data_IF_058298867351
#
_entry.id   IF_058298867351
#
_cell.length_a   1.000
_cell.length_b   1.000
_cell.length_c   1.000
_cell.angle_alpha   90.00
_cell.angle_beta   90.00
_cell.angle_gamma   90.00
#
_symmetry.space_group_name_H-M   'P 1'
#
loop_
_entity.id
_entity.type
_entity.pdbx_description
1 polymer ?
#
# COMPACT_ATOMS: atom_id res chain seq x y z
N UNK A 1 -24.56 17.77 20.68
CA UNK A 1 -24.04 16.74 19.32
C UNK A 1 -23.31 15.64 20.10
N UNK A 2 -23.13 14.62 19.49
CA UNK A 2 -22.44 13.31 19.95
C UNK A 2 -21.18 13.30 19.41
N UNK A 3 -20.22 13.03 20.16
CA UNK A 3 -18.85 12.42 19.62
C UNK A 3 -18.49 11.90 18.37
N UNK A 4 -17.97 12.05 17.46
CA UNK A 4 -17.79 11.14 16.16
C UNK A 4 -16.46 10.31 15.92
N UNK A 5 -16.39 9.45 15.19
CA UNK A 5 -15.25 8.59 14.25
C UNK A 5 -14.32 10.06 13.39
N UNK A 6 -13.44 9.85 13.49
CA UNK A 6 -12.63 10.41 12.69
C UNK A 6 -11.43 10.22 12.16
N UNK A 7 -11.35 10.02 10.78
CA UNK A 7 -9.59 9.37 10.34
C UNK A 7 -8.49 9.98 10.65
N UNK A 8 -7.30 9.67 11.01
CA UNK A 8 -6.21 10.24 11.66
C UNK A 8 -5.35 10.83 10.46
N UNK A 9 -6.44 10.33 9.13
CA UNK A 9 -5.65 11.64 8.09
C UNK A 9 -6.35 13.05 7.71
N UNK A 10 -7.18 13.01 8.29
CA UNK A 10 -8.06 14.19 8.40
C UNK A 10 -8.19 14.94 9.36
N UNK A 11 -7.72 14.51 10.98
CA UNK A 11 -7.11 15.08 12.14
C UNK A 11 -5.66 14.15 12.30
N UNK A 12 -4.80 14.74 12.22
CA UNK A 12 -3.75 13.87 12.38
C UNK A 12 -3.28 14.15 14.00
N UNK A 13 -2.88 13.17 14.86
CA UNK A 13 -2.27 12.99 16.03
C UNK A 13 -0.95 13.30 16.05
N UNK A 14 0.01 13.61 14.78
CA UNK A 14 1.35 12.96 14.16
C UNK A 14 2.20 14.61 13.75
N UNK A 15 1.72 15.61 14.61
CA UNK A 15 2.44 16.63 14.68
C UNK A 15 4.01 16.72 14.40
N UNK A 16 4.69 17.73 14.72
CA UNK A 16 5.97 17.42 15.59
C UNK A 16 5.75 17.70 16.56
N UNK A 17 4.72 19.14 17.64
CA UNK A 17 4.75 19.30 18.35
C UNK A 17 4.28 17.88 19.59
N UNK A 18 3.49 17.11 18.72
CA UNK A 18 3.05 15.66 19.39
C UNK A 18 3.76 14.86 19.49
N UNK A 19 5.03 15.04 18.52
CA UNK A 19 6.40 14.01 18.71
C UNK A 19 7.39 14.33 19.59
N UNK A 20 7.30 15.56 19.84
CA UNK A 20 8.22 16.44 20.78
C UNK A 20 7.03 16.36 22.27
N UNK A 21 6.23 15.75 22.27
CA UNK A 21 5.38 16.07 23.71
C UNK A 21 5.88 14.53 24.49
N UNK A 22 5.79 13.26 23.39
CA UNK A 22 5.88 11.99 23.93
C UNK A 22 7.45 11.72 23.70
N UNK A 23 8.44 12.56 23.09
CA UNK A 23 9.92 12.18 23.30
C UNK A 23 10.32 11.26 24.37
N UNK A 24 10.29 11.59 25.59
CA UNK A 24 10.70 11.09 26.65
C UNK A 24 10.47 9.53 27.06
N UNK A 25 9.13 9.23 26.16
CA UNK A 25 8.39 7.94 26.51
C UNK A 25 9.03 7.14 25.25
N UNK A 26 9.71 7.34 24.31
CA UNK A 26 10.43 6.61 23.62
C UNK A 26 11.13 5.39 23.89
N UNK A 27 11.56 5.07 25.17
CA UNK A 27 12.02 3.67 25.72
C UNK A 27 10.89 2.90 25.45
N UNK A 28 9.53 2.83 25.36
CA UNK A 28 8.01 2.47 25.31
C UNK A 28 7.51 2.03 24.09
N UNK A 29 8.79 2.60 23.38
CA UNK A 29 7.67 3.05 21.98
C UNK A 29 7.69 1.26 21.23
N UNK A 30 8.82 0.43 21.76
CA UNK A 30 8.69 -0.90 20.90
C UNK A 30 7.81 -1.81 21.48
N UNK A 31 7.94 -1.50 22.49
CA UNK A 31 6.16 -2.33 23.77
C UNK A 31 5.33 -2.29 22.75
N UNK A 32 4.78 -0.79 23.22
CA UNK A 32 3.39 0.16 22.85
C UNK A 32 3.45 -0.59 21.07
N UNK A 33 4.48 -0.85 20.35
CA UNK A 33 4.55 -1.25 19.41
C UNK A 33 4.27 -2.93 19.09
N UNK A 34 4.41 -3.50 19.75
CA UNK A 34 3.83 -5.19 20.37
C UNK A 34 2.68 -5.00 20.92
N UNK A 35 2.03 -4.38 21.70
CA UNK A 35 0.72 -4.13 21.83
C UNK A 35 -0.05 -4.19 20.61
N UNK A 36 0.30 -2.83 20.20
CA UNK A 36 -0.70 -2.79 18.88
C UNK A 36 -0.41 -3.70 18.10
N UNK A 37 0.32 -4.11 17.40
CA UNK A 37 0.02 -5.71 16.50
C UNK A 37 -0.22 -6.77 17.04
N UNK A 38 -0.60 -7.07 18.75
CA UNK A 38 -1.06 -8.07 19.36
C UNK A 38 -2.52 -7.53 18.89
N UNK A 39 -3.04 -6.13 18.76
CA UNK A 39 -4.60 -5.62 18.92
C UNK A 39 -4.75 -5.56 17.67
N UNK A 40 -3.57 -5.52 16.63
CA UNK A 40 -4.45 -5.67 15.46
C UNK A 40 -4.57 -7.17 14.92
N UNK A 41 -3.98 -8.21 15.22
CA UNK A 41 -4.23 -9.03 14.90
C UNK A 41 -5.41 -10.50 15.87
N UNK A 42 -5.47 -9.48 17.08
CA UNK A 42 -6.76 -10.19 17.63
C UNK A 42 -8.32 -9.60 17.27
N UNK A 43 -8.28 -8.40 16.62
CA UNK A 43 -9.81 -7.34 16.35
C UNK A 43 -10.25 -7.60 17.06
N UNK A 44 -10.24 -7.42 18.50
CA UNK A 44 -10.93 -7.90 19.41
C UNK A 44 -12.70 -6.27 18.97
N UNK A 45 -13.62 -6.93 19.09
CA UNK A 45 -15.05 -6.56 18.75
C UNK A 45 -15.26 -5.59 19.96
N UNK A 46 -15.53 -3.94 19.88
CA UNK A 46 -15.37 -2.90 20.69
C UNK A 46 -14.42 -2.51 21.32
N UNK A 47 -13.07 -2.78 21.11
CA UNK A 47 -12.23 -2.73 21.92
C UNK A 47 -11.05 -1.48 21.45
N UNK A 48 -10.79 -0.60 21.77
CA UNK A 48 -10.00 0.47 21.66
C UNK A 48 -8.59 0.32 21.83
N UNK A 49 -7.63 0.45 21.01
CA UNK A 49 -5.97 0.52 20.87
C UNK A 49 -5.57 0.81 22.25
N UNK A 50 -6.24 2.00 22.29
CA UNK A 50 -5.35 3.32 23.46
C UNK A 50 -6.32 2.65 24.59
N UNK A 51 -6.97 1.65 25.29
CA UNK A 51 -7.05 1.31 26.52
C UNK A 51 -6.19 -0.09 26.53
N UNK A 52 -5.92 -1.11 25.22
CA UNK A 52 -5.01 -1.98 25.26
C UNK A 52 -3.96 -1.62 26.15
N UNK A 53 -3.11 -0.51 25.19
CA UNK A 53 -2.09 -0.04 25.33
C UNK A 53 -1.90 1.07 27.20
N UNK A 54 -2.60 1.10 27.39
CA UNK A 54 -2.74 1.91 28.77
C UNK A 54 -2.62 1.00 29.86
N UNK A 55 -3.52 -0.41 29.57
CA UNK A 55 -3.55 -1.27 30.32
C UNK A 55 -2.14 -2.43 30.51
N UNK A 56 -2.10 -3.12 29.38
CA UNK A 56 -0.59 -3.27 29.40
C UNK A 56 0.42 -3.04 29.64
N UNK A 57 0.37 -1.22 29.47
CA UNK A 57 1.70 -0.75 29.73
C UNK A 57 1.64 -0.41 31.45
N UNK A 58 0.37 -0.06 32.04
CA UNK A 58 0.07 0.21 33.16
C UNK A 58 0.76 0.98 33.59
N UNK A 59 0.69 1.67 35.64
CA UNK A 59 1.03 3.01 35.87
C UNK A 59 2.10 2.85 36.34
N UNK A 60 3.03 1.60 36.85
CA UNK A 60 3.85 1.60 37.56
C UNK A 60 5.39 1.41 36.06
N UNK A 61 5.17 1.04 35.18
CA UNK A 61 6.07 0.93 34.04
C UNK A 61 6.15 2.45 33.53
N UNK A 62 5.01 3.50 33.52
CA UNK A 62 4.97 4.70 33.01
C UNK A 62 6.19 5.88 34.38
N UNK A 63 5.40 5.18 35.09
CA UNK A 63 6.64 6.05 36.65
C UNK A 63 7.91 5.61 36.72
N UNK A 64 8.16 4.19 36.35
CA UNK A 64 9.76 3.86 36.26
C UNK A 64 10.39 4.51 34.62
N UNK A 65 9.56 4.75 33.83
CA UNK A 65 10.25 5.45 32.67
C UNK A 65 10.42 6.73 33.11
N UNK A 66 9.29 7.62 33.36
CA UNK A 66 9.49 9.20 33.88
C UNK A 66 8.80 9.04 35.33
N UNK A 67 9.68 9.09 36.20
CA UNK A 67 9.18 9.39 37.59
C UNK A 67 8.99 10.42 37.92
N UNK A 68 9.47 11.90 37.24
CA UNK A 68 8.95 13.05 37.61
C UNK A 68 7.55 14.02 37.33
N UNK A 69 7.01 12.95 36.14
CA UNK A 69 5.90 13.26 35.39
C UNK A 69 4.55 13.09 36.47
N UNK A 70 3.74 14.04 35.93
CA UNK A 70 2.49 13.96 36.65
C UNK A 70 1.83 12.61 36.28
N UNK A 71 0.56 11.80 36.94
CA UNK A 71 0.18 10.60 36.34
C UNK A 71 -1.09 10.89 35.03
N UNK A 72 -1.59 12.21 34.77
CA UNK A 72 -2.71 12.85 34.17
C UNK A 72 -2.08 12.89 33.12
N UNK A 73 -0.53 13.59 33.07
CA UNK A 73 0.63 13.69 32.01
C UNK A 73 0.55 12.88 31.23
N UNK A 74 1.33 11.79 32.06
CA UNK A 74 1.89 10.30 31.30
C UNK A 74 0.90 9.99 30.91
N UNK A 75 -0.29 9.40 31.48
CA UNK A 75 -1.68 8.71 30.68
C UNK A 75 -1.66 9.75 29.13
N UNK A 76 -2.12 10.88 29.06
CA UNK A 76 -2.44 11.11 28.13
C UNK A 76 -1.36 10.97 27.25
N UNK A 77 -0.03 11.58 27.34
CA UNK A 77 1.26 11.30 26.93
C UNK A 77 1.30 9.91 26.13
N UNK A 78 1.37 8.92 26.76
CA UNK A 78 0.92 7.56 26.72
C UNK A 78 -0.01 7.29 25.37
N UNK A 79 -1.29 7.59 25.62
CA UNK A 79 -2.42 7.30 24.79
C UNK A 79 -2.34 8.16 23.46
N UNK A 80 -1.26 9.77 23.28
CA UNK A 80 -1.13 9.89 22.29
C UNK A 80 0.16 9.18 21.69
N UNK A 81 1.36 8.36 22.22
CA UNK A 81 2.29 7.55 21.94
C UNK A 81 1.35 6.90 21.22
N UNK A 82 0.81 6.08 21.83
CA UNK A 82 -0.22 4.72 20.98
C UNK A 82 -0.45 4.90 20.13
N UNK A 83 -1.27 6.28 20.05
CA UNK A 83 -1.88 6.50 18.68
C UNK A 83 -1.05 7.08 17.38
N UNK A 84 0.38 7.71 17.86
CA UNK A 84 1.63 7.74 16.55
C UNK A 84 2.27 6.56 16.56
N UNK A 85 2.14 5.24 17.27
CA UNK A 85 2.68 4.22 16.88
C UNK A 85 1.43 3.29 15.98
N UNK A 86 0.04 3.46 16.34
CA UNK A 86 -0.92 2.51 16.03
C UNK A 86 -1.09 3.54 14.42
N UNK A 87 -0.77 4.53 13.81
CA UNK A 87 -0.40 5.15 12.80
C UNK A 87 0.41 4.93 11.86
N UNK A 88 1.76 5.04 12.70
CA UNK A 88 2.87 4.18 11.80
C UNK A 88 2.79 2.93 11.76
N UNK A 89 2.38 1.95 12.43
CA UNK A 89 2.32 1.16 12.05
C UNK A 89 1.54 0.54 10.73
N UNK A 90 0.13 1.04 11.08
CA UNK A 90 -1.08 0.70 10.28
C UNK A 90 -1.46 2.19 8.49
N UNK A 91 -0.78 2.67 9.27
CA UNK A 91 -1.14 4.08 7.97
C UNK A 91 -2.35 4.72 8.63
N UNK A 92 -2.61 6.04 8.59
CA UNK A 92 -3.44 7.17 9.30
C UNK A 92 -4.84 7.10 9.00
N UNK A 93 -5.29 6.18 7.47
CA UNK A 93 -6.00 6.17 6.87
C UNK A 93 -7.11 5.11 7.75
N UNK A 94 -6.16 4.04 8.21
CA UNK A 94 -6.62 3.04 9.00
C UNK A 94 -6.76 3.40 10.42
N UNK A 95 -6.85 4.01 10.93
CA UNK A 95 -6.92 4.51 12.53
C UNK A 95 -7.92 6.09 12.44
N UNK A 96 -8.89 5.38 13.10
CA UNK A 96 -9.94 6.57 13.70
C UNK A 96 -9.53 7.05 15.24
N UNK A 97 -9.94 8.64 15.40
CA UNK A 97 -9.73 8.99 16.70
C UNK A 97 -11.01 9.14 16.72
N UNK A 98 -11.72 9.26 18.23
CA UNK A 98 -12.87 10.21 18.64
C UNK A 98 -12.94 11.61 18.99
N UNK A 99 -13.52 11.85 18.27
CA UNK A 99 -13.36 13.90 18.32
C UNK A 99 -14.87 14.15 18.27
N UNK A 100 -14.85 15.63 19.17
CA UNK A 100 -16.10 16.41 18.84
C UNK A 100 -16.35 17.02 17.69
N UNK A 101 -17.86 17.88 17.66
CA UNK A 101 -18.53 18.31 16.50
C UNK A 101 -17.28 19.22 15.98
N UNK A 102 -16.42 19.67 17.21
CA UNK A 102 -15.63 21.19 16.90
C UNK A 102 -14.13 20.94 16.39
N UNK A 103 -13.89 19.52 15.95
CA UNK A 103 -12.67 18.86 15.46
C UNK A 103 -12.08 18.63 16.72
N UNK A 104 -12.27 18.97 17.68
CA UNK A 104 -11.15 18.78 19.47
C UNK A 104 -11.14 17.04 19.29
N UNK A 105 -10.38 16.90 20.15
CA UNK A 105 -10.38 15.49 20.47
C UNK A 105 -11.50 15.22 21.41
N UNK A 106 -12.20 14.45 21.62
CA UNK A 106 -12.56 13.98 22.82
C UNK A 106 -12.50 12.71 23.38
N UNK A 107 -12.90 13.12 25.01
CA UNK A 107 -12.10 11.97 25.63
C UNK A 107 -13.42 11.06 26.72
N UNK A 108 -13.44 10.41 26.40
CA UNK A 108 -14.74 8.89 27.53
C UNK A 108 -14.09 9.31 28.66
N UNK A 109 -15.40 9.19 29.29
CA UNK A 109 -15.22 9.42 30.76
C UNK A 109 -15.55 7.97 31.69
N UNK A 110 -14.54 7.86 32.40
CA UNK A 110 -13.66 6.59 32.87
C UNK A 110 -14.00 5.12 32.51
N UNK A 111 -13.07 4.75 32.26
CA UNK A 111 -12.62 3.15 31.65
C UNK A 111 -13.38 2.64 32.90
N UNK A 112 -14.07 0.91 32.74
CA UNK A 112 -14.67 0.29 33.86
C UNK A 112 -14.02 -0.95 33.65
N UNK A 113 -12.70 -1.13 33.11
CA UNK A 113 -11.96 -2.52 32.78
C UNK A 113 -10.92 -2.56 34.03
N UNK A 114 -10.98 -3.70 34.30
CA UNK A 114 -9.65 -3.98 35.58
C UNK A 114 -8.43 -3.46 35.15
N UNK A 115 -7.41 -3.08 36.26
CA UNK A 115 -6.36 -2.60 35.97
C UNK A 115 -5.99 -1.20 35.57
N UNK A 116 -7.35 -0.16 35.38
CA UNK A 116 -7.46 0.78 34.47
C UNK A 116 -7.78 1.95 35.12
N UNK A 117 -7.82 1.76 37.07
CA UNK A 117 -8.34 2.82 37.73
C UNK A 117 -8.12 3.75 37.50
N UNK A 118 -6.59 3.84 37.35
CA UNK A 118 -5.52 5.34 37.12
C UNK A 118 -6.15 6.20 36.24
N UNK A 119 -6.75 5.70 35.02
CA UNK A 119 -7.51 6.39 33.69
C UNK A 119 -8.75 7.15 33.71
N UNK A 120 -9.05 7.91 34.12
CA UNK A 120 -9.86 8.76 34.21
C UNK A 120 -10.78 9.29 32.87
N UNK A 121 -9.94 10.29 32.24
CA UNK A 121 -9.88 9.92 30.61
C UNK A 121 -9.42 9.96 29.67
N UNK A 122 -9.40 8.96 28.43
CA UNK A 122 -8.77 9.16 27.17
C UNK A 122 -9.06 9.09 25.71
N UNK A 123 -8.40 9.59 24.64
CA UNK A 123 -8.84 9.57 23.52
C UNK A 123 -9.05 8.42 23.17
N UNK A 124 -10.28 7.87 22.59
CA UNK A 124 -10.32 6.38 22.04
C UNK A 124 -9.35 6.62 20.46
N UNK A 125 -8.74 5.67 20.26
CA UNK A 125 -8.60 4.77 18.81
C UNK A 125 -9.16 3.58 18.60
N UNK A 126 -9.22 3.29 17.45
CA UNK A 126 -9.65 2.15 16.68
C UNK A 126 -9.38 1.72 15.53
N UNK A 127 -8.85 0.39 14.72
CA UNK A 127 -8.56 0.34 13.58
C UNK A 127 -10.04 0.76 12.34
N UNK A 128 -9.56 1.36 11.38
CA UNK A 128 -11.02 0.96 10.80
C UNK A 128 -11.79 -0.11 10.33
N UNK A 129 -12.40 -0.80 10.81
CA UNK A 129 -13.18 -1.72 10.09
C UNK A 129 -13.83 -1.46 8.98
N UNK A 130 -13.73 -1.10 7.74
CA UNK A 130 -14.16 -0.85 6.77
C UNK A 130 -14.07 -2.09 5.94
N UNK A 131 -15.19 -2.43 5.31
CA UNK A 131 -15.40 -3.66 3.80
C UNK A 131 -14.13 -3.07 2.77
N UNK A 132 -13.79 -1.79 2.99
CA UNK A 132 -13.00 -0.60 1.50
C UNK A 132 -11.51 -1.11 1.61
N UNK A 133 -11.15 -2.17 2.80
CA UNK A 133 -9.82 -2.40 2.98
C UNK A 133 -9.37 -4.17 3.36
N UNK A 134 -10.19 -4.73 2.86
CA UNK A 134 -9.84 -6.27 2.48
C UNK A 134 -8.59 -6.27 1.48
N UNK A 135 -7.99 -7.37 1.55
CA UNK A 135 -6.88 -7.04 0.72
C UNK A 135 -7.50 -7.26 -0.87
N UNK A 136 -6.72 -6.47 -1.35
CA UNK A 136 -6.67 -5.63 -2.65
C UNK A 136 -6.31 -6.64 -3.43
N UNK A 137 -7.13 -7.17 -4.76
CA UNK A 137 -6.42 -7.94 -6.11
C UNK A 137 -6.25 -7.05 -6.89
N UNK A 138 -5.15 -7.51 -7.54
CA UNK A 138 -4.42 -6.43 -8.51
C UNK A 138 -3.71 -6.75 -9.72
N UNK A 139 -4.81 -6.91 -10.62
CA UNK A 139 -4.32 -7.26 -12.08
C UNK A 139 -3.35 -6.73 -12.89
N UNK A 140 -2.41 -7.58 -13.43
CA UNK A 140 -1.30 -7.15 -14.04
C UNK A 140 -2.25 -6.88 -15.78
N UNK A 141 -1.50 -6.19 -16.94
CA UNK A 141 -1.59 -5.82 -17.80
C UNK A 141 -2.07 -7.79 -18.78
N UNK A 142 -0.92 -8.36 -18.47
CA UNK A 142 -1.27 -9.97 -18.80
C UNK A 142 -2.00 -10.42 -18.76
N UNK A 143 -3.05 -10.49 -17.69
CA UNK A 143 -4.23 -11.12 -17.04
C UNK A 143 -5.18 -10.34 -18.09
N UNK A 144 -5.48 -9.06 -17.95
CA UNK A 144 -6.32 -8.28 -19.27
C UNK A 144 -6.63 -8.78 -19.92
N UNK A 145 -5.52 -8.75 -20.74
CA UNK A 145 -4.71 -9.03 -22.82
C UNK A 145 -4.91 -10.20 -22.52
N UNK A 146 -4.95 -11.62 -21.85
CA UNK A 146 -5.42 -13.05 -22.03
C UNK A 146 -6.99 -13.07 -21.80
N UNK A 147 -7.47 -12.05 -21.21
CA UNK A 147 -9.35 -12.15 -21.12
C UNK A 147 -9.87 -12.01 -23.10
N UNK A 148 -8.90 -9.99 -23.07
CA UNK A 148 -9.44 -9.77 -24.11
C UNK A 148 -8.93 -10.78 -25.38
N UNK A 149 -8.23 -11.43 -25.62
CA UNK A 149 -7.56 -12.23 -26.59
C UNK A 149 -8.20 -13.74 -26.42
N UNK A 150 -9.05 -13.88 -25.50
CA UNK A 150 -9.87 -15.20 -25.39
C UNK A 150 -9.08 -16.34 -25.06
N UNK A 151 -7.67 -16.05 -24.54
CA UNK A 151 -6.84 -16.99 -24.09
C UNK A 151 -7.15 -17.99 -23.58
N UNK A 152 -6.95 -19.44 -23.57
CA UNK A 152 -7.40 -20.46 -23.10
C UNK A 152 -6.79 -20.64 -21.54
N UNK A 153 -6.24 -19.71 -21.25
CA UNK A 153 -5.64 -19.74 -19.89
C UNK A 153 -5.77 -18.19 -19.03
N UNK A 154 -6.77 -17.54 -19.93
CA UNK A 154 -7.21 -16.19 -19.35
C UNK A 154 -8.19 -16.26 -17.71
N UNK A 155 -8.15 -15.83 -16.97
CA UNK A 155 -9.16 -15.91 -15.95
C UNK A 155 -10.19 -15.79 -16.00
N UNK A 156 -11.17 -16.83 -15.11
CA UNK A 156 -12.71 -16.66 -15.37
C UNK A 156 -13.15 -15.75 -14.22
N UNK A 157 -13.91 -14.90 -15.07
CA UNK A 157 -14.03 -13.81 -14.62
C UNK A 157 -15.24 -13.58 -13.47
N UNK A 158 -16.47 -14.81 -13.83
CA UNK A 158 -17.71 -15.36 -13.77
C UNK A 158 -17.07 -15.87 -12.21
N UNK A 159 -15.72 -16.79 -11.93
CA UNK A 159 -15.66 -17.16 -10.87
C UNK A 159 -15.03 -16.12 -10.16
N UNK A 160 -14.18 -15.29 -10.38
CA UNK A 160 -13.52 -14.25 -9.59
C UNK A 160 -14.79 -13.46 -9.53
N UNK A 161 -15.63 -12.77 -9.97
CA UNK A 161 -16.55 -12.24 -9.46
C UNK A 161 -17.55 -12.91 -8.29
N UNK A 162 -17.72 -14.38 -8.22
CA UNK A 162 -18.48 -14.91 -7.20
C UNK A 162 -17.17 -15.39 -6.12
N UNK A 163 -16.03 -15.72 -6.21
CA UNK A 163 -14.99 -15.77 -4.95
C UNK A 163 -14.60 -14.80 -4.52
N UNK A 164 -14.32 -13.80 -4.95
CA UNK A 164 -13.35 -12.41 -4.37
C UNK A 164 -14.23 -11.98 -2.96
N UNK A 165 -15.54 -12.51 -2.73
CA UNK A 165 -15.87 -11.69 -1.34
C UNK A 165 -15.74 -10.44 -1.26
N UNK A 166 -15.26 -9.88 -0.69
CA UNK A 166 -15.30 -8.28 0.13
C UNK A 166 -13.88 -7.78 -0.29
N UNK A 167 -12.56 -8.44 -1.34
CA UNK A 167 -11.95 -7.78 -1.82
C UNK A 167 -11.55 -7.26 -3.02
N UNK A 168 -11.69 -6.00 -2.86
CA UNK A 168 -11.33 -5.07 -4.38
C UNK A 168 -10.96 -5.60 -4.82
N UNK A 169 -11.26 -5.63 -6.52
CA UNK A 169 -10.06 -5.64 -7.45
C UNK A 169 -9.90 -4.52 -8.43
N UNK A 170 -8.83 -4.14 -8.90
CA UNK A 170 -8.27 -3.24 -9.64
C UNK A 170 -6.85 -3.48 -10.72
N UNK A 171 -7.85 -2.80 -11.84
CA UNK A 171 -6.42 -3.27 -12.49
C UNK A 171 -4.85 -2.58 -12.04
N UNK A 172 -3.70 -2.70 -12.02
CA UNK A 172 -2.96 -1.95 -11.90
C UNK A 172 -2.45 -0.96 -12.32
N UNK A 173 -1.51 0.42 -11.78
CA UNK A 173 -1.90 1.73 -12.20
C UNK A 173 -1.26 1.74 -13.53
N UNK A 174 0.29 1.42 -13.61
CA UNK A 174 1.87 0.51 -14.81
C UNK A 174 0.72 -0.22 -15.58
N UNK A 175 -0.06 -1.02 -15.16
CA UNK A 175 -1.13 -2.01 -16.23
C UNK A 175 -1.75 -1.04 -17.20
N UNK A 176 -2.33 0.21 -16.56
CA UNK A 176 -3.48 0.39 -17.58
C UNK A 176 -2.55 1.15 -18.54
N UNK A 177 -0.95 2.25 -18.29
CA UNK A 177 -0.24 2.79 -19.49
C UNK A 177 -0.02 1.67 -20.28
N UNK A 178 0.52 0.27 -20.08
CA UNK A 178 0.91 -0.57 -20.60
C UNK A 178 -0.35 -1.01 -21.78
N UNK A 179 -1.99 -1.43 -21.15
CA UNK A 179 -2.86 -1.11 -21.75
C UNK A 179 -2.72 -0.11 -23.14
N UNK A 180 -2.99 1.49 -22.77
CA UNK A 180 -2.86 2.65 -23.55
C UNK A 180 -1.77 1.88 -24.59
N UNK A 181 -0.52 1.64 -24.26
CA UNK A 181 0.70 1.47 -25.43
C UNK A 181 0.20 0.46 -26.26
N UNK A 182 -0.81 -0.30 -25.74
CA UNK A 182 -0.91 -1.91 -26.34
C UNK A 182 -2.01 -1.96 -27.86
N UNK A 183 -2.90 -0.84 -27.25
CA UNK A 183 -4.08 -0.87 -28.42
C UNK A 183 -3.34 0.49 -29.04
N UNK A 184 -2.40 1.43 -29.04
CA UNK A 184 -1.27 2.58 -29.98
C UNK A 184 -0.94 1.56 -30.76
N UNK A 185 -0.52 0.29 -30.12
CA UNK A 185 0.87 -0.64 -31.17
C UNK A 185 0.34 -1.39 -31.95
N UNK A 186 -1.16 -1.86 -31.79
CA UNK A 186 -2.45 -2.79 -32.33
C UNK A 186 -1.54 -4.15 -32.09
N UNK A 187 -0.77 -3.82 -30.71
CA UNK A 187 -0.91 -5.62 -29.91
C UNK A 187 -2.09 -6.21 -29.23
N UNK A 188 -2.71 -4.97 -29.41
CA UNK A 188 -4.04 -5.52 -28.70
C UNK A 188 -5.30 -5.35 -29.70
N UNK A 189 -5.86 -5.87 -30.66
CA UNK A 189 -7.00 -5.86 -31.95
C UNK A 189 -7.90 -4.92 -31.83
N UNK A 190 -8.12 -4.05 -32.04
CA UNK A 190 -9.01 -3.02 -31.34
C UNK A 190 -10.83 -3.06 -31.30
N UNK A 191 -10.98 -4.45 -32.04
CA UNK A 191 -12.35 -4.92 -32.15
C UNK A 191 -12.64 -6.20 -30.82
N UNK A 192 -11.20 -6.86 -30.90
CA UNK A 192 -11.66 -7.59 -29.25
C UNK A 192 -11.36 -7.06 -27.95
N UNK A 193 -10.90 -5.77 -27.76
CA UNK A 193 -10.88 -4.70 -26.72
C UNK A 193 -12.46 -4.44 -26.69
N UNK A 194 -12.77 -3.62 -27.52
CA UNK A 194 -14.42 -2.97 -27.38
C UNK A 194 -15.36 -4.21 -27.25
N UNK A 195 -15.16 -5.21 -28.09
CA UNK A 195 -16.32 -6.53 -27.36
C UNK A 195 -15.96 -7.21 -26.17
N UNK A 196 -14.69 -7.18 -24.98
CA UNK A 196 -14.48 -8.08 -24.63
C UNK A 196 -14.15 -7.36 -23.32
N UNK A 197 -13.53 -5.87 -23.08
CA UNK A 197 -12.90 -5.58 -21.39
C UNK A 197 -13.85 -4.84 -21.00
N UNK A 198 -15.42 -4.73 -21.74
CA UNK A 198 -16.64 -4.44 -20.46
C UNK A 198 -16.84 -5.99 -19.81
N UNK A 199 -16.22 -7.16 -19.92
CA UNK A 199 -16.47 -7.90 -19.16
C UNK A 199 -15.79 -7.98 -17.71
N UNK A 200 -14.80 -6.59 -17.69
CA UNK A 200 -14.26 -6.45 -16.43
C UNK A 200 -15.04 -5.23 -15.42
N UNK A 201 -15.84 -5.02 -15.87
CA UNK A 201 -17.01 -4.19 -14.79
C UNK A 201 -17.84 -5.07 -13.99
N UNK A 202 -17.98 -6.10 -13.77
CA UNK A 202 -18.67 -7.34 -13.15
C UNK A 202 -17.96 -7.34 -11.84
N UNK A 203 -16.63 -7.58 -12.23
CA UNK A 203 -15.52 -7.72 -10.82
C UNK A 203 -14.69 -6.75 -10.64
N UNK A 204 -14.23 -5.18 -11.44
CA UNK A 204 -13.75 -4.32 -11.01
C UNK A 204 -14.11 -3.36 -9.59
N UNK A 205 -13.44 -3.08 -8.53
CA UNK A 205 -14.11 -2.20 -7.61
C UNK A 205 -14.31 -0.71 -8.58
N UNK A 206 -15.89 -0.40 -8.00
CA UNK A 206 -16.43 1.01 -9.06
C UNK A 206 -15.65 2.16 -8.67
N UNK A 207 -14.87 2.45 -7.28
CA UNK A 207 -14.60 3.35 -6.80
C UNK A 207 -13.11 3.68 -7.33
N UNK A 208 -12.14 2.42 -7.42
CA UNK A 208 -10.82 2.10 -7.78
C UNK A 208 -10.84 1.37 -8.91
N UNK A 209 -11.20 1.42 -10.24
CA UNK A 209 -10.89 0.15 -11.39
C UNK A 209 -9.98 0.25 -11.64
N UNK A 210 -8.99 1.08 -11.63
CA UNK A 210 -7.44 1.25 -11.69
C UNK A 210 -6.95 1.75 -10.46
N UNK A 211 -5.90 1.28 -9.93
CA UNK A 211 -5.32 1.11 -8.18
C UNK A 211 -4.60 2.45 -8.24
N UNK A 212 -4.13 2.99 -6.93
CA UNK A 212 -3.64 3.83 -7.30
C UNK A 212 -1.92 3.94 -6.83
N UNK A 213 -1.17 4.63 -7.49
CA UNK A 213 0.05 4.56 -8.13
C UNK A 213 1.03 5.21 -7.23
N UNK A 214 2.34 5.05 -7.15
CA UNK A 214 3.64 6.36 -7.02
C UNK A 214 3.02 6.67 -5.48
N UNK A 215 2.98 8.06 -5.39
CA UNK A 215 3.28 8.87 -3.80
C UNK A 215 1.71 8.63 -3.29
N UNK A 216 0.09 7.83 -4.18
CA UNK A 216 -0.62 8.21 -3.82
C UNK A 216 -0.86 6.71 -3.12
N UNK A 217 -0.34 5.35 -3.75
CA UNK A 217 -0.02 4.12 -3.33
C UNK A 217 0.64 4.38 -1.67
N UNK A 218 1.91 5.22 -1.72
CA UNK A 218 2.73 5.29 -0.73
C UNK A 218 2.21 6.18 0.28
N UNK A 219 1.14 7.03 -0.03
CA UNK A 219 0.17 7.56 1.07
C UNK A 219 -0.81 6.46 1.55
N UNK A 220 -1.19 5.77 0.80
CA UNK A 220 -1.98 4.99 1.24
C UNK A 220 -1.92 3.96 2.68
N UNK A 221 -0.71 3.21 2.05
CA UNK A 221 -0.04 2.68 3.11
C UNK A 221 1.02 3.11 4.18
N UNK A 222 0.62 4.45 4.50
CA UNK A 222 1.36 5.17 5.21
C UNK A 222 2.62 5.87 5.76
N UNK A 223 3.56 5.33 4.17
CA UNK A 223 4.99 5.78 4.18
C UNK A 223 4.99 7.24 3.44
N UNK A 224 3.70 7.84 2.78
CA UNK A 224 3.95 9.62 2.78
C UNK A 224 3.10 10.00 3.25
N UNK A 225 2.98 11.51 3.79
CA UNK A 225 2.20 12.05 4.31
C UNK A 225 0.86 12.53 3.53
N UNK A 226 -0.66 12.58 3.81
CA UNK A 226 -1.55 12.44 2.67
C UNK A 226 -2.05 13.89 2.85
N UNK A 227 -0.92 14.70 3.38
CA UNK A 227 -1.44 16.25 3.23
C UNK A 227 -1.39 16.70 1.54
N UNK A 228 -2.90 17.31 1.45
CA UNK A 228 -3.01 17.58 0.02
C UNK A 228 -3.23 16.62 -1.02
N UNK A 229 -3.78 15.39 -0.86
CA UNK A 229 -3.95 14.11 -1.49
C UNK A 229 -5.91 14.06 -0.86
N UNK A 230 -6.98 14.04 -2.06
CA UNK A 230 -8.12 14.23 -1.58
C UNK A 230 -8.56 13.07 -2.12
N UNK A 231 -8.94 12.15 -1.26
CA UNK A 231 -9.60 10.33 -1.49
C UNK A 231 -10.91 10.82 -2.86
N UNK A 232 -11.93 11.23 -1.92
CA UNK A 232 -12.89 11.99 -3.43
C UNK A 232 -12.19 11.98 -4.75
N UNK A 233 -11.56 12.69 -4.70
CA UNK A 233 -10.64 13.76 -6.30
C UNK A 233 -10.00 12.22 -6.76
N UNK A 234 -9.34 11.74 -5.59
CA UNK A 234 -8.72 10.26 -5.91
C UNK A 234 -9.41 8.91 -7.05
N UNK A 235 -10.77 8.82 -6.36
CA UNK A 235 -12.03 7.60 -6.48
C UNK A 235 -12.48 8.33 -8.17
N UNK A 236 -12.42 9.59 -8.28
CA UNK A 236 -13.10 10.23 -9.53
C UNK A 236 -12.22 10.28 -10.79
N UNK A 237 -10.61 10.53 -10.19
CA UNK A 237 -9.43 10.55 -11.39
C UNK A 237 -9.37 9.06 -11.56
N UNK A 238 -9.58 7.86 -10.92
CA UNK A 238 -9.21 6.38 -11.27
C UNK A 238 -10.15 6.34 -11.99
N UNK A 239 -11.20 6.50 -11.75
CA UNK A 239 -12.61 5.81 -12.60
C UNK A 239 -12.70 7.04 -13.60
N UNK A 240 -12.49 8.31 -13.93
CA UNK A 240 -12.57 8.82 -15.32
C UNK A 240 -11.34 8.50 -16.13
N UNK A 241 -10.25 7.31 -15.62
CA UNK A 241 -8.93 7.10 -16.34
C UNK A 241 -9.55 6.32 -16.96
N UNK A 242 -10.20 5.06 -15.94
CA UNK A 242 -10.77 3.45 -16.95
C UNK A 242 -11.92 4.12 -17.50
N UNK A 243 -12.90 4.83 -17.46
CA UNK A 243 -13.64 4.86 -18.56
C UNK A 243 -13.75 5.71 -19.92
N UNK A 244 -12.20 6.23 -19.78
CA UNK A 244 -11.37 6.64 -21.32
C UNK A 244 -10.99 5.55 -22.00
N UNK A 245 -10.47 4.78 -21.45
CA UNK A 245 -9.89 3.98 -22.20
C UNK A 245 -11.51 2.70 -22.86
N UNK A 246 -12.52 2.60 -22.05
CA UNK A 246 -13.64 2.06 -22.30
C UNK A 246 -14.50 2.93 -23.25
N UNK A 247 -14.44 4.05 -23.45
CA UNK A 247 -15.67 4.72 -24.39
C UNK A 247 -14.61 5.19 -25.48
N UNK A 248 -13.25 4.55 -26.01
CA UNK A 248 -13.02 4.89 -27.04
C UNK A 248 -13.40 4.20 -28.16
N UNK A 249 -13.75 5.21 -29.05
CA UNK A 249 -14.21 4.62 -30.49
C UNK A 249 -13.38 4.35 -31.79
N UNK A 250 -12.01 3.99 -31.46
CA UNK A 250 -10.54 4.33 -32.25
C UNK A 250 -8.90 4.74 -31.79
N UNK A 251 -8.48 3.85 -32.14
CA UNK A 251 -6.86 3.82 -31.68
C UNK A 251 -6.45 5.52 -31.21
N UNK A 252 -6.69 6.00 -32.21
CA UNK A 252 -6.59 7.58 -32.76
C UNK A 252 -6.73 8.45 -31.94
N UNK A 253 -7.94 8.00 -30.97
CA UNK A 253 -8.39 8.88 -29.59
C UNK A 253 -7.46 9.11 -28.85
N UNK A 254 -6.68 7.83 -28.53
CA UNK A 254 -5.63 8.25 -27.15
C UNK A 254 -4.60 9.01 -27.57
N UNK A 255 -4.42 9.80 -28.83
CA UNK A 255 -3.24 10.45 -29.30
C UNK A 255 -3.70 11.84 -28.78
N UNK A 256 -5.03 11.69 -29.09
CA UNK A 256 -5.67 13.71 -29.04
C UNK A 256 -5.68 13.78 -27.30
N UNK A 257 -5.21 15.10 -26.96
CA UNK A 257 -5.57 15.80 -25.66
C UNK A 257 -7.04 15.91 -25.38
N UNK A 258 -7.61 15.04 -24.34
CA UNK A 258 -8.65 15.36 -23.81
C UNK A 258 -8.50 16.24 -22.43
N UNK A 259 -9.56 16.87 -22.72
CA UNK A 259 -9.43 17.86 -21.11
C UNK A 259 -10.72 17.72 -20.32
N UNK A 260 -10.57 17.04 -18.73
CA UNK A 260 -11.72 16.43 -18.43
C UNK A 260 -11.77 17.42 -16.94
N UNK A 261 -13.14 18.16 -16.63
CA UNK A 261 -12.91 19.05 -15.14
C UNK A 261 -13.62 17.92 -14.23
N UNK A 262 -13.24 18.02 -13.05
CA UNK A 262 -13.28 17.34 -11.92
C UNK A 262 -14.43 18.34 -11.29
N UNK A 263 -15.23 17.32 -10.77
CA UNK A 263 -16.24 18.02 -9.58
C UNK A 263 -15.50 19.35 -8.98
N UNK A 264 -14.38 19.31 -8.37
CA UNK A 264 -14.03 20.38 -7.51
C UNK A 264 -12.92 21.83 -8.57
N UNK A 265 -13.26 21.80 -9.52
CA UNK A 265 -13.33 22.82 -10.57
C UNK A 265 -11.94 22.77 -11.68
N UNK A 266 -11.40 21.43 -10.87
CA UNK A 266 -10.05 21.08 -11.61
C UNK A 266 -9.53 20.02 -12.68
N UNK A 267 -8.68 20.84 -13.67
CA UNK A 267 -8.95 20.52 -14.74
C UNK A 267 -7.68 18.84 -15.30
N UNK A 268 -8.01 17.94 -15.98
CA UNK A 268 -7.12 17.35 -16.02
C UNK A 268 -6.90 16.97 -17.29
N UNK A 269 -5.77 16.75 -17.76
CA UNK A 269 -5.09 16.46 -19.41
C UNK A 269 -4.71 15.42 -19.43
N UNK A 270 -5.62 14.21 -19.91
CA UNK A 270 -5.22 13.14 -20.55
C UNK A 270 -4.74 13.25 -21.77
N UNK A 271 -3.51 12.34 -22.26
CA UNK A 271 -2.46 13.22 -23.43
C UNK A 271 -2.01 11.30 -23.13
N UNK A 272 -2.39 10.21 -24.19
CA UNK A 272 -1.77 9.00 -24.47
C UNK A 272 -0.96 9.14 -25.85
N UNK A 273 0.00 9.64 -25.93
CA UNK A 273 0.77 9.72 -27.33
C UNK A 273 2.03 8.58 -27.08
N UNK A 274 2.04 7.71 -27.66
CA UNK A 274 3.47 6.59 -27.49
C UNK A 274 4.59 7.22 -27.08
N UNK A 275 5.38 8.42 -27.62
CA UNK A 275 6.23 8.85 -27.06
C UNK A 275 6.10 9.30 -25.39
N UNK A 276 5.23 9.85 -24.94
CA UNK A 276 4.95 9.91 -23.37
C UNK A 276 4.83 8.76 -22.69
N UNK A 277 4.46 7.72 -23.43
CA UNK A 277 4.25 6.12 -22.54
C UNK A 277 5.54 5.60 -23.05
N UNK A 278 6.39 5.56 -24.23
CA UNK A 278 7.52 4.87 -23.93
C UNK A 278 8.27 6.09 -23.47
N UNK A 279 8.50 7.16 -22.77
CA UNK A 279 9.02 7.90 -21.90
C UNK A 279 8.85 7.57 -20.31
N UNK A 280 7.34 7.15 -20.52
CA UNK A 280 7.58 6.96 -18.80
C UNK A 280 7.83 5.66 -18.63
N UNK A 281 7.83 4.76 -19.58
CA UNK A 281 8.59 3.60 -19.61
C UNK A 281 9.68 3.15 -19.34
N UNK A 282 10.63 4.32 -20.12
CA UNK A 282 11.97 4.33 -19.88
C UNK A 282 12.85 4.85 -19.05
N UNK A 283 11.74 6.01 -18.13
CA UNK A 283 12.08 6.68 -16.91
C UNK A 283 11.77 5.16 -15.53
N UNK A 284 11.27 4.84 -15.85
CA UNK A 284 10.41 3.65 -14.65
C UNK A 284 11.80 2.74 -14.82
N UNK A 285 12.28 1.96 -16.18
CA UNK A 285 13.87 1.28 -16.32
C UNK A 285 14.51 1.94 -15.82
N UNK A 286 14.88 3.53 -16.23
CA UNK A 286 16.13 3.85 -15.55
C UNK A 286 16.11 3.90 -13.38
N UNK A 287 14.97 4.37 -13.76
CA UNK A 287 15.30 4.49 -11.91
C UNK A 287 15.25 3.51 -11.51
N UNK A 288 14.85 2.03 -12.07
CA UNK A 288 15.39 0.46 -11.33
C UNK A 288 16.63 0.63 -11.58
N UNK A 289 17.25 0.91 -12.66
CA UNK A 289 18.23 0.41 -13.16
C UNK A 289 19.34 1.05 -12.07
N UNK A 290 19.02 2.63 -11.65
CA UNK A 290 19.84 3.26 -11.26
C UNK A 290 19.76 2.68 -9.55
N UNK A 291 18.82 1.90 -8.99
CA UNK A 291 18.27 1.68 -8.08
C UNK A 291 19.27 0.40 -7.49
N UNK A 292 18.96 -1.00 -8.55
CA UNK A 292 19.80 -2.03 -8.82
C UNK A 292 21.24 -1.32 -8.57
N UNK A 293 21.80 -0.46 -9.47
CA UNK A 293 23.19 -0.31 -9.46
C UNK A 293 23.76 0.09 -8.03
N UNK A 294 22.78 1.15 -7.01
CA UNK A 294 23.20 1.06 -5.64
C UNK A 294 23.22 0.00 -4.51
N UNK A 295 22.43 -1.09 -5.23
CA UNK A 295 22.40 -1.58 -4.55
C UNK A 295 23.70 -2.89 -4.92
N UNK A 296 24.31 -2.77 -5.96
CA UNK A 296 25.39 -3.81 -5.98
C UNK A 296 26.68 -2.96 -5.19
N UNK A 297 26.58 -1.62 -5.32
CA UNK A 297 27.63 -0.53 -4.31
C UNK A 297 27.56 -0.89 -2.91
N UNK A 298 26.34 -1.02 -2.44
CA UNK A 298 26.16 -1.80 -0.83
C UNK A 298 26.86 -2.99 -0.78
N UNK A 299 26.33 -3.84 -1.88
CA UNK A 299 27.22 -5.26 -1.57
C UNK A 299 28.36 -5.69 -1.49
N UNK A 300 29.35 -4.63 -2.63
CA UNK A 300 30.87 -4.41 -2.14
C UNK A 300 31.47 -3.59 -1.40
N UNK A 301 30.42 -3.29 -1.00
CA UNK A 301 31.20 -2.09 0.43
C UNK A 301 31.13 -3.09 1.64
N UNK A 302 29.89 -4.16 1.98
CA UNK A 302 29.59 -4.85 2.96
C UNK A 302 30.66 -6.17 2.78
N UNK A 303 31.45 -6.71 2.14
CA UNK A 303 32.44 -7.65 1.23
C UNK A 303 31.11 -8.86 1.46
N UNK A 304 29.89 -8.73 1.31
CA UNK A 304 28.89 -9.55 1.23
C UNK A 304 28.76 -11.26 0.11
N UNK A 305 29.31 -11.95 0.00
CA UNK A 305 29.28 -13.27 -0.57
C UNK A 305 27.56 -13.17 -1.26
N UNK A 306 26.76 -12.75 -0.66
CA UNK A 306 26.07 -12.74 -1.73
C UNK A 306 24.79 -13.51 -1.39
N UNK A 307 24.49 -14.51 -0.95
CA UNK A 307 24.04 -16.02 -0.64
C UNK A 307 22.62 -15.36 0.27
N UNK A 308 22.47 -14.26 0.82
CA UNK A 308 21.10 -13.87 1.59
C UNK A 308 21.16 -12.37 2.08
N UNK A 309 19.64 -11.86 1.62
CA UNK A 309 19.64 -10.38 2.02
C UNK A 309 19.75 -10.39 3.62
N UNK A 310 20.59 -9.92 4.73
CA UNK A 310 20.78 -9.50 5.69
C UNK A 310 20.17 -8.53 6.15
N UNK A 311 19.51 -8.50 7.33
CA UNK A 311 19.37 -7.22 7.76
C UNK A 311 20.28 -5.76 7.85
N UNK A 312 21.57 -6.30 7.75
CA UNK A 312 22.97 -5.11 7.55
C UNK A 312 22.58 -4.55 6.47
N UNK A 313 22.24 -5.70 5.32
CA UNK A 313 22.41 -4.63 4.00
C UNK A 313 20.43 -4.04 3.47
N UNK A 314 19.62 -4.27 4.29
CA UNK A 314 18.29 -4.12 4.17
C UNK A 314 18.65 -2.03 4.88
N UNK A 315 19.69 -2.55 5.97
CA UNK A 315 19.38 -1.14 6.94
C UNK A 315 20.84 -0.01 5.90
N UNK A 316 21.34 -0.95 5.08
CA UNK A 316 22.34 0.34 4.08
C UNK A 316 21.84 0.32 2.87
N UNK A 317 20.73 -0.42 2.42
CA UNK A 317 19.93 0.16 1.21
C UNK A 317 18.97 1.21 1.46
N UNK A 318 18.40 1.30 2.71
CA UNK A 318 17.77 2.64 3.18
C UNK A 318 18.19 4.24 3.22
N UNK A 319 19.80 3.74 3.58
CA UNK A 319 20.62 5.31 3.70
C UNK A 319 20.89 5.35 2.25
N UNK A 320 20.85 4.92 0.85
CA UNK A 320 21.36 5.38 -0.46
C UNK A 320 20.23 6.01 -0.88
N UNK A 321 19.89 6.12 -0.33
CA UNK A 321 17.99 7.06 -0.63
C UNK A 321 17.24 6.48 -1.95
N UNK A 322 17.26 5.05 -1.73
CA UNK A 322 16.48 3.99 -2.29
C UNK A 322 14.84 4.19 -2.58
N UNK A 323 14.39 4.64 -0.66
CA UNK A 323 13.06 5.01 -1.03
C UNK A 323 13.57 6.22 -0.01
N UNK A 324 13.09 6.87 -0.99
CA UNK A 324 13.37 8.82 -0.17
C UNK A 324 12.32 9.06 0.75
N UNK A 325 12.59 9.70 1.61
CA UNK A 325 11.38 10.02 2.94
C UNK A 325 10.86 8.85 3.49
N UNK A 326 10.93 7.78 4.02
CA UNK A 326 10.42 6.60 4.13
C UNK A 326 11.24 6.65 5.69
N UNK A 327 9.93 6.19 6.60
CA UNK A 327 10.65 5.75 7.91
C UNK A 327 11.40 4.40 7.99
N UNK A 328 11.95 3.50 8.54
CA UNK A 328 13.17 2.16 8.74
C UNK A 328 11.63 0.97 9.24
N UNK A 329 10.68 2.09 9.73
CA UNK A 329 9.46 0.87 9.78
C UNK A 329 8.84 0.30 8.80
N UNK A 330 8.71 1.68 7.97
CA UNK A 330 7.53 1.63 6.99
C UNK A 330 8.70 0.88 5.68
N UNK A 331 9.72 1.12 5.44
CA UNK A 331 10.46 -0.11 4.97
C UNK A 331 10.68 -1.41 4.59
N UNK A 332 10.06 -2.36 6.13
CA UNK A 332 10.04 -3.48 6.19
C UNK A 332 8.53 -3.85 5.79
N UNK A 333 7.30 -2.76 4.95
CA UNK A 333 6.47 -3.10 4.45
C UNK A 333 6.83 -3.52 3.21
N UNK A 334 7.71 -3.67 2.65
CA UNK A 334 8.81 -3.52 1.23
C UNK A 334 9.49 -4.47 0.96
N UNK A 335 9.66 -5.30 2.05
CA UNK A 335 9.96 -6.36 2.58
C UNK A 335 10.34 -7.13 1.25
N UNK A 336 9.25 -7.84 0.51
CA UNK A 336 9.39 -8.61 -0.98
C UNK A 336 10.19 -7.79 -1.77
N UNK A 337 9.79 -6.61 -2.24
CA UNK A 337 10.50 -5.63 -3.24
C UNK A 337 11.73 -5.65 -2.53
N UNK A 338 11.92 -5.20 -1.64
CA UNK A 338 13.43 -5.59 -1.15
C UNK A 338 14.39 -6.33 -1.53
N UNK A 339 13.65 -7.33 -1.60
CA UNK A 339 14.13 -8.72 -1.67
C UNK A 339 14.36 -9.25 -2.90
N UNK A 340 13.15 -8.65 -3.78
CA UNK A 340 13.69 -8.70 -5.32
C UNK A 340 14.60 -7.88 -5.45
N UNK A 341 14.42 -6.88 -5.39
CA UNK A 341 15.75 -5.74 -5.69
C UNK A 341 17.38 -6.52 -5.35
N UNK A 342 17.29 -6.97 -4.37
CA UNK A 342 18.94 -7.53 -3.70
C UNK A 342 19.18 -8.71 -4.65
N UNK A 343 18.43 -9.27 -4.46
CA UNK A 343 18.25 -10.60 -5.64
C UNK A 343 18.92 -10.32 -7.24
N UNK A 344 18.21 -9.38 -7.76
CA UNK A 344 18.85 -8.95 -9.10
C UNK A 344 20.19 -8.49 -8.76
N UNK A 345 20.34 -7.28 -8.11
CA UNK A 345 21.53 -6.84 -7.56
C UNK A 345 22.51 -7.85 -7.16
N UNK A 346 22.37 -8.83 -6.45
CA UNK A 346 22.93 -10.02 -6.55
C UNK A 346 23.89 -10.30 -8.40
N UNK A 347 22.80 -10.71 -8.68
CA UNK A 347 22.80 -11.50 -10.11
C UNK A 347 23.41 -10.53 -11.25
N UNK A 348 23.36 -9.14 -10.89
CA UNK A 348 24.40 -8.20 -11.55
C UNK A 348 25.52 -8.00 -11.37
N UNK A 349 26.58 -8.42 -9.91
CA UNK A 349 27.45 -8.61 -9.39
C UNK A 349 28.43 -9.25 -9.93
N UNK A 350 27.75 -10.66 -9.61
CA UNK A 350 28.14 -11.68 -9.96
C UNK A 350 28.11 -11.93 -11.04
N UNK A 351 27.25 -11.36 -12.56
CA UNK A 351 27.99 -11.70 -14.22
C UNK A 351 28.73 -10.21 -14.61
N UNK A 352 29.41 -9.56 -13.46
CA UNK A 352 29.94 -8.18 -13.53
C UNK A 352 29.54 -7.39 -14.62
N UNK A 353 28.06 -7.24 -14.92
CA UNK A 353 27.55 -6.39 -16.23
C UNK A 353 26.66 -5.55 -15.50
N UNK A 354 26.31 -4.53 -15.47
CA UNK A 354 25.36 -3.47 -14.82
C UNK A 354 24.19 -3.92 -15.69
N UNK A 355 22.97 -4.11 -14.40
CA UNK A 355 21.95 -4.33 -14.45
C UNK A 355 21.17 -3.87 -15.73
N UNK A 356 20.50 -4.48 -16.57
CA UNK A 356 19.37 -3.40 -17.94
C UNK A 356 18.35 -4.24 -17.99
N UNK A 357 17.57 -3.20 -17.41
CA UNK A 357 16.05 -4.20 -17.16
C UNK A 357 15.34 -3.94 -18.77
N UNK A 358 14.64 -5.00 -18.77
CA UNK A 358 13.98 -5.26 -20.37
C UNK A 358 13.05 -4.07 -20.15
N UNK A 359 12.19 -3.53 -21.48
CA UNK A 359 11.48 -3.14 -21.21
C UNK A 359 9.82 -3.02 -20.40
N UNK A 360 9.85 -4.29 -19.87
CA UNK A 360 8.89 -4.66 -19.61
C UNK A 360 8.66 -5.28 -18.10
N UNK A 361 10.19 -5.82 -17.31
CA UNK A 361 10.97 -5.75 -16.65
C UNK A 361 10.29 -4.62 -15.00
N UNK A 362 10.55 -3.57 -15.19
CA UNK A 362 10.37 -2.05 -14.66
C UNK A 362 9.20 -2.35 -14.28
N UNK A 363 7.44 -2.87 -14.75
CA UNK A 363 6.75 -2.56 -14.49
C UNK A 363 5.93 -3.58 -13.47
N UNK A 364 6.50 -4.58 -14.06
CA UNK A 364 6.38 -6.27 -13.29
C UNK A 364 6.78 -5.85 -11.67
N UNK A 365 7.93 -5.08 -11.70
CA UNK A 365 8.38 -5.27 -10.70
C UNK A 365 7.77 -3.89 -9.60
N UNK A 366 7.12 -2.77 -10.58
CA UNK A 366 6.09 -1.94 -9.65
C UNK A 366 5.34 -2.11 -9.22
N UNK A 367 4.20 -3.17 -10.03
CA UNK A 367 3.47 -3.55 -9.08
C UNK A 367 3.43 -4.66 -7.86
N UNK A 368 4.59 -4.88 -7.53
CA UNK A 368 5.60 -5.48 -6.13
C UNK A 368 4.88 -3.98 -5.38
N UNK A 369 5.17 -2.77 -5.23
CA UNK A 369 4.75 -1.69 -4.68
C UNK A 369 3.27 -1.68 -4.00
N UNK A 370 2.08 -2.34 -4.45
CA UNK A 370 1.12 -2.52 -4.25
C UNK A 370 1.06 -3.49 -3.00
N UNK A 371 1.82 -4.79 -2.58
CA UNK A 371 1.98 -5.62 -1.55
C UNK A 371 2.25 -4.79 -0.58
N UNK A 372 2.46 -3.34 0.02
CA UNK A 372 2.62 -3.20 1.30
C UNK A 372 0.82 -2.54 1.48
N UNK A 373 -0.14 -2.19 0.36
CA UNK A 373 -1.26 -2.37 0.94
C UNK A 373 -1.60 -3.84 0.83
N UNK A 374 -2.29 -4.70 1.63
CA UNK A 374 -2.64 -5.90 1.80
C UNK A 374 -2.96 -6.10 0.57
N UNK A 375 -2.59 -6.49 -0.16
CA UNK A 375 -3.11 -6.85 -1.62
C UNK A 375 -2.19 -8.31 -2.54
N UNK A 376 -3.34 -8.49 -3.14
CA UNK A 376 -2.62 -9.87 -4.16
C UNK A 376 -2.63 -9.37 -5.58
N UNK A 377 -1.09 -10.04 -6.17
CA UNK A 377 -0.53 -9.24 -7.23
C UNK A 377 -1.29 -10.63 -7.87
N UNK A 378 -2.30 -10.33 -9.14
CA UNK A 378 -2.58 -11.52 -10.16
C UNK A 378 -1.53 -11.30 -11.30
N UNK A 379 -0.66 -11.75 -11.82
CA UNK A 379 -0.07 -11.38 -13.14
C UNK A 379 -0.13 -12.87 -13.97
N UNK A 380 0.65 -13.16 -14.83
CA UNK A 380 0.87 -13.86 -16.09
C UNK A 380 2.06 -14.46 -16.12
N UNK A 381 2.85 -13.27 -15.40
CA UNK A 381 4.47 -13.88 -15.46
C UNK A 381 4.77 -14.69 -14.54
N UNK A 382 4.99 -16.01 -15.24
CA UNK A 382 5.49 -17.06 -14.36
C UNK A 382 6.78 -16.81 -13.73
N UNK A 383 7.77 -15.41 -14.17
CA UNK A 383 9.02 -15.74 -14.18
C UNK A 383 8.79 -14.65 -12.77
N UNK A 384 7.64 -13.65 -12.69
CA UNK A 384 8.05 -13.28 -11.70
C UNK A 384 7.23 -13.57 -10.35
N UNK A 385 6.66 -14.41 -10.47
CA UNK A 385 5.88 -15.85 -9.65
C UNK A 385 7.01 -16.48 -9.15
N UNK A 386 7.77 -17.01 -10.02
CA UNK A 386 9.28 -17.72 -9.17
C UNK A 386 10.01 -16.96 -8.41
N UNK A 387 10.66 -15.38 -9.12
CA UNK A 387 10.80 -14.68 -8.62
C UNK A 387 10.70 -14.35 -7.14
N UNK A 388 9.38 -14.28 -7.13
CA UNK A 388 8.86 -13.96 -5.45
C UNK A 388 8.68 -14.94 -4.67
N UNK A 389 8.25 -16.33 -5.00
CA UNK A 389 8.49 -17.49 -4.54
C UNK A 389 10.09 -17.91 -3.52
N UNK A 390 10.79 -17.47 -4.60
CA UNK A 390 12.27 -17.73 -4.51
C UNK A 390 13.33 -16.51 -3.51
N UNK A 391 12.15 -15.82 -2.63
CA UNK A 391 12.53 -15.24 -1.74
C UNK A 391 12.18 -15.21 -0.70
N UNK A 392 12.94 -15.20 0.62
CA UNK A 392 12.51 -15.57 2.04
C UNK A 392 11.21 -14.56 2.68
N UNK A 393 10.85 -13.98 1.61
CA UNK A 393 9.26 -12.85 2.22
C UNK A 393 8.64 -13.86 2.81
N UNK A 394 7.67 -13.58 3.88
CA UNK A 394 6.35 -13.74 4.35
C UNK A 394 5.28 -13.41 3.11
N UNK A 395 5.69 -12.38 2.33
CA UNK A 395 4.51 -11.87 1.35
C UNK A 395 4.65 -12.75 0.23
N UNK A 396 5.54 -13.53 0.03
CA UNK A 396 6.44 -13.88 -1.08
C UNK A 396 4.75 -14.73 -2.19
N UNK A 397 4.23 -15.37 -1.17
CA UNK A 397 2.63 -16.55 -1.66
C UNK A 397 1.99 -15.20 -2.30
N UNK A 398 1.83 -13.95 -1.87
CA UNK A 398 0.95 -12.56 -2.53
C UNK A 398 1.02 -12.16 -3.95
N UNK A 399 2.05 -12.99 -4.80
CA UNK A 399 2.40 -12.64 -6.00
C UNK A 399 1.14 -13.96 -6.72
N UNK A 400 0.72 -14.35 -7.23
CA UNK A 400 -0.15 -15.63 -7.81
C UNK A 400 -0.46 -15.91 -9.40
N UNK A 401 -0.54 -16.14 -10.07
CA UNK A 401 -0.86 -16.39 -11.47
C UNK A 401 -2.70 -16.89 -11.07
N UNK A 402 -3.59 -16.56 -12.01
CA UNK A 402 -4.93 -16.28 -12.54
C UNK A 402 -5.69 -17.97 -11.35
N UNK A 403 -4.64 -18.88 -11.95
CA UNK A 403 -5.67 -20.16 -10.82
C UNK A 403 -5.19 -20.25 -9.77
N UNK A 404 -4.18 -20.18 -8.96
CA UNK A 404 -3.97 -20.06 -7.90
C UNK A 404 -4.10 -18.87 -7.19
N UNK A 405 -4.72 -17.52 -7.63
CA UNK A 405 -5.34 -16.95 -7.22
C UNK A 405 -6.91 -17.36 -6.75
N UNK A 406 -7.52 -17.88 -7.43
CA UNK A 406 -8.99 -18.05 -7.44
C UNK A 406 -8.86 -19.77 -6.56
N UNK A 407 -8.30 -20.58 -6.65
CA UNK A 407 -8.03 -21.62 -5.51
C UNK A 407 -7.95 -20.84 -4.29
N UNK A 408 -7.10 -20.05 -4.17
CA UNK A 408 -6.67 -19.22 -3.10
C UNK A 408 -8.09 -18.58 -2.69
N UNK A 409 -8.70 -18.06 -3.05
CA UNK A 409 -9.91 -17.41 -2.95
C UNK A 409 -10.86 -18.73 -2.39
N UNK A 410 -10.62 -19.92 -3.34
CA UNK A 410 -11.68 -20.95 -2.55
C UNK A 410 -11.35 -21.31 -1.44
N UNK A 411 -10.30 -21.27 -0.89
CA UNK A 411 -9.69 -21.42 0.27
C UNK A 411 -10.67 -20.97 1.37
N UNK A 412 -10.11 -19.58 1.39
CA UNK A 412 -10.45 -18.29 2.11
C UNK A 412 -12.20 -18.25 2.47
N UNK A 413 -13.06 -19.10 1.90
CA UNK A 413 -14.89 -19.07 1.82
C UNK A 413 -14.96 -20.30 2.44
N UNK A 414 -13.63 -21.38 2.38
CA UNK A 414 -13.87 -22.44 3.31
C UNK A 414 -13.69 -22.49 4.81
N UNK A 415 -12.79 -21.82 4.91
CA UNK A 415 -12.81 -21.03 6.85
C UNK A 415 -13.52 -20.00 7.24
#
# INVERSE_FOLDING_TARGET
MAAQWVLQSDVTSITPQARNRTEYLQPLRSEVANIVRGYINAHPDGEEVTLEVLERIGKERLKEVAPEKDLMQLKRDLGLLAAQVFVDLVGAMFVESLRRPDGRTASTRRCRREGLDWVHSYTPHRLVQREEFSPRILLDTGIIRKVVHDDADAIDLESLGNLKGEHPVSVADGAFGELANALLKDSIPFEDWKERVRQFDSVLDPDFPVAPGGKELSAMWGAYPMKGLNLAEMRWYYKTVWNYLLDLKEPSELRQEKIVHSPWGRAYRFRLDQQRTEDVLERAGTQWSDWITKIVEVIHELQDDGVKVTEKMLRRMTNVNLVVDMAVADILKLYLVIHIMAKRALQAAVKRSPYKPKQNDAIDLDLLFGIPLPAWVCTSDGRLVKLARSTDSVDADKVMSANELLERLESEQEE
#
